data_IF_380190947246
#
_entry.id   IF_380190947246
#
_cell.length_a   1.000
_cell.length_b   1.000
_cell.length_c   1.000
_cell.angle_alpha   90.00
_cell.angle_beta   90.00
_cell.angle_gamma   90.00
#
_symmetry.space_group_name_H-M   'P 1'
#
loop_
_entity.id
_entity.type
_entity.pdbx_description
1 polymer ?
#
# COMPACT_ATOMS: atom_id res chain seq x y z
N UNK A 1 2.94 13.54 -15.13
CA UNK A 1 2.25 12.70 -14.49
C UNK A 1 1.16 12.73 -13.51
N UNK A 2 -0.06 12.51 -14.26
CA UNK A 2 -1.55 12.83 -13.98
C UNK A 2 -1.96 11.70 -12.95
N UNK A 3 -2.35 11.75 -11.90
CA UNK A 3 -3.34 10.30 -11.26
C UNK A 3 -5.07 10.71 -10.92
N UNK A 4 -5.10 9.68 -11.14
CA UNK A 4 -7.10 9.38 -11.29
C UNK A 4 -7.19 8.76 -9.46
N UNK A 5 -8.27 8.92 -9.13
CA UNK A 5 -8.46 8.45 -7.93
C UNK A 5 -10.34 7.56 -8.50
N UNK A 6 -10.32 6.59 -8.29
CA UNK A 6 -11.80 6.54 -8.42
C UNK A 6 -12.34 5.92 -6.64
N UNK A 7 -13.63 6.21 -6.89
CA UNK A 7 -14.94 5.96 -5.40
C UNK A 7 -15.40 5.15 -6.34
N UNK A 8 -15.90 4.25 -5.20
CA UNK A 8 -16.98 3.45 -5.11
C UNK A 8 -18.29 3.95 -6.32
N UNK A 9 -18.33 5.11 -6.32
CA UNK A 9 -20.03 5.79 -7.21
C UNK A 9 -18.87 5.21 -8.94
N UNK A 10 -18.04 5.89 -8.92
CA UNK A 10 -17.47 5.83 -10.44
C UNK A 10 -17.26 4.82 -10.48
N UNK A 11 -17.03 3.44 -10.20
CA UNK A 11 -16.91 2.27 -10.30
C UNK A 11 -17.78 2.02 -10.40
N UNK A 12 -18.76 1.76 -10.10
CA UNK A 12 -20.49 1.41 -9.97
C UNK A 12 -21.08 2.05 -11.73
N UNK A 13 -21.07 3.53 -11.55
CA UNK A 13 -21.11 3.51 -12.66
C UNK A 13 -20.77 3.24 -13.98
N UNK A 14 -19.13 3.28 -13.90
CA UNK A 14 -18.24 2.48 -15.26
C UNK A 14 -18.64 1.07 -15.26
N UNK A 15 -19.53 -0.02 -14.43
CA UNK A 15 -19.77 -1.06 -14.61
C UNK A 15 -21.24 -1.18 -15.24
N UNK A 16 -22.32 -0.12 -14.80
CA UNK A 16 -23.27 -0.55 -15.50
C UNK A 16 -22.95 0.46 -17.09
N UNK A 17 -22.04 1.16 -16.98
CA UNK A 17 -21.60 1.35 -18.39
C UNK A 17 -21.04 -0.65 -19.15
N UNK A 18 -20.25 -0.81 -18.79
CA UNK A 18 -19.67 -2.06 -19.21
C UNK A 18 -20.89 -3.24 -19.51
N UNK A 19 -21.40 -3.24 -18.33
CA UNK A 19 -22.96 -4.37 -18.70
C UNK A 19 -23.71 -3.77 -19.84
N UNK A 20 -24.03 -2.45 -20.00
CA UNK A 20 -24.67 -1.95 -20.94
C UNK A 20 -24.13 -2.47 -22.36
N UNK A 21 -22.97 -1.86 -22.84
CA UNK A 21 -22.11 -2.68 -23.63
C UNK A 21 -22.11 -4.03 -23.89
N UNK A 22 -21.74 -5.55 -22.69
CA UNK A 22 -21.58 -6.27 -22.66
C UNK A 22 -22.89 -7.18 -23.44
N UNK A 23 -24.12 -6.80 -22.96
CA UNK A 23 -25.74 -7.01 -23.55
C UNK A 23 -25.69 -6.44 -25.26
N UNK A 24 -25.22 -5.25 -25.55
CA UNK A 24 -25.46 -4.94 -26.50
C UNK A 24 -24.65 -5.99 -27.63
N UNK A 25 -23.10 -6.18 -27.63
CA UNK A 25 -22.08 -6.78 -28.38
C UNK A 25 -22.58 -8.39 -27.88
N UNK A 26 -23.65 -8.56 -27.23
CA UNK A 26 -23.93 -10.24 -27.08
C UNK A 26 -23.04 -11.24 -26.08
N UNK A 27 -22.15 -10.31 -25.25
CA UNK A 27 -21.00 -11.04 -24.96
C UNK A 27 -21.61 -11.85 -23.37
N UNK A 28 -23.14 -11.83 -23.20
CA UNK A 28 -23.84 -12.06 -21.76
C UNK A 28 -24.29 -13.43 -21.42
N UNK A 29 -23.25 -14.39 -22.31
CA UNK A 29 -23.51 -15.66 -22.54
C UNK A 29 -21.74 -16.11 -22.29
N UNK A 30 -20.86 -15.87 -22.33
CA UNK A 30 -19.52 -16.11 -21.88
C UNK A 30 -19.54 -16.36 -20.43
N UNK A 31 -18.37 -17.68 -20.57
CA UNK A 31 -17.68 -17.59 -18.95
C UNK A 31 -16.96 -16.39 -18.52
N UNK A 32 -16.82 -16.14 -17.50
CA UNK A 32 -16.09 -15.17 -16.97
C UNK A 32 -14.56 -15.50 -16.69
N UNK A 33 -13.41 -14.90 -17.24
CA UNK A 33 -11.91 -14.88 -16.86
C UNK A 33 -11.82 -13.75 -15.78
N UNK A 34 -12.26 -13.77 -14.31
CA UNK A 34 -10.90 -12.89 -13.48
C UNK A 34 -9.69 -12.84 -13.66
N UNK A 35 -9.10 -11.70 -13.74
CA UNK A 35 -7.53 -11.63 -13.69
C UNK A 35 -6.86 -11.06 -12.51
N UNK A 36 -6.75 -11.33 -11.72
CA UNK A 36 -5.73 -10.89 -10.40
C UNK A 36 -6.79 -11.07 -9.51
N UNK A 37 -6.72 -9.96 -8.85
CA UNK A 37 -7.45 -9.15 -7.65
C UNK A 37 -8.55 -7.81 -8.94
N UNK A 38 -7.43 -7.48 -9.40
CA UNK A 38 -8.48 -6.39 -10.35
C UNK A 38 -9.46 -6.91 -11.04
N UNK A 39 -8.90 -8.02 -11.80
CA UNK A 39 -10.65 -9.00 -12.28
C UNK A 39 -11.23 -9.43 -11.59
N UNK A 40 -11.08 -9.97 -10.68
CA UNK A 40 -12.08 -10.40 -9.21
C UNK A 40 -12.87 -9.22 -8.81
N UNK A 41 -12.51 -8.12 -8.37
CA UNK A 41 -13.15 -7.27 -8.10
C UNK A 41 -14.25 -6.75 -9.16
N UNK A 42 -13.61 -6.53 -10.18
CA UNK A 42 -14.45 -6.21 -11.50
C UNK A 42 -15.81 -7.38 -11.32
N UNK A 43 -15.47 -8.98 -11.98
CA UNK A 43 -16.39 -9.57 -11.69
C UNK A 43 -17.48 -9.86 -10.89
N UNK A 44 -17.24 -9.80 -9.40
CA UNK A 44 -17.87 -9.75 -8.22
C UNK A 44 -18.94 -8.74 -8.05
N UNK A 45 -18.32 -7.31 -8.76
CA UNK A 45 -19.09 -6.20 -8.88
C UNK A 45 -20.04 -6.27 -9.77
N UNK A 46 -19.77 -6.58 -10.92
CA UNK A 46 -20.82 -7.06 -12.35
C UNK A 46 -22.10 -7.83 -11.97
N UNK A 47 -22.05 -8.92 -11.15
CA UNK A 47 -22.32 -9.72 -10.62
C UNK A 47 -24.01 -8.93 -10.40
N UNK A 48 -23.99 -7.70 -9.82
CA UNK A 48 -25.00 -7.26 -9.23
C UNK A 48 -25.82 -6.53 -10.58
N UNK A 49 -25.66 -6.35 -11.73
CA UNK A 49 -25.97 -6.35 -13.26
C UNK A 49 -26.30 -7.44 -14.16
N UNK A 50 -25.35 -7.97 -14.12
CA UNK A 50 -25.00 -9.31 -14.75
C UNK A 50 -24.75 -10.98 -14.34
N UNK A 51 -26.04 -11.96 -14.42
CA UNK A 51 -26.41 -12.80 -13.72
C UNK A 51 -25.32 -13.68 -14.37
N UNK A 52 -24.11 -13.82 -15.12
CA UNK A 52 -22.61 -14.62 -15.48
C UNK A 52 -23.32 -16.03 -15.23
N UNK A 53 -23.06 -17.02 -15.76
CA UNK A 53 -23.72 -18.62 -15.83
C UNK A 53 -22.24 -19.07 -14.72
N UNK A 54 -20.66 -18.48 -14.87
CA UNK A 54 -19.85 -18.92 -14.45
C UNK A 54 -18.83 -18.06 -14.42
N UNK A 55 -17.79 -18.36 -13.38
CA UNK A 55 -16.60 -17.42 -12.92
C UNK A 55 -15.42 -17.93 -12.94
N UNK A 56 -14.01 -18.01 -13.71
CA UNK A 56 -13.11 -18.74 -13.17
C UNK A 56 -11.83 -17.81 -12.86
N UNK A 57 -11.13 -18.01 -11.86
CA UNK A 57 -10.05 -17.03 -11.17
C UNK A 57 -8.89 -17.70 -12.04
N UNK A 58 -8.21 -16.19 -12.56
CA UNK A 58 -6.39 -16.43 -13.00
C UNK A 58 -5.41 -15.62 -12.07
N UNK A 59 -4.34 -16.13 -11.71
CA UNK A 59 -3.53 -15.79 -10.83
C UNK A 59 -2.42 -15.13 -11.93
N UNK A 60 -1.44 -14.18 -11.82
CA UNK A 60 -0.45 -13.77 -12.12
C UNK A 60 0.56 -13.99 -11.49
N UNK A 61 1.77 -15.28 -11.24
CA UNK A 61 2.71 -15.42 -10.85
C UNK A 61 4.09 -14.74 -11.64
N UNK A 62 5.22 -14.09 -11.24
CA UNK A 62 6.02 -14.00 -11.54
C UNK A 62 5.74 -13.33 -13.40
N UNK A 63 4.80 -12.98 -14.26
CA UNK A 63 4.65 -13.16 -15.37
C UNK A 63 3.89 -14.29 -15.99
N UNK A 64 3.51 -15.13 -14.86
CA UNK A 64 3.15 -16.72 -15.65
C UNK A 64 1.59 -16.10 -15.30
N UNK A 65 0.97 -16.90 -15.94
CA UNK A 65 -0.66 -17.10 -16.27
C UNK A 65 -0.98 -18.73 -15.62
N UNK A 66 -1.82 -18.26 -14.33
CA UNK A 66 -2.12 -19.90 -13.79
C UNK A 66 -3.69 -19.34 -13.95
N UNK A 67 -4.94 -20.60 -14.51
CA UNK A 67 -5.78 -20.37 -14.54
C UNK A 67 -6.32 -21.65 -13.26
N UNK A 68 -7.08 -21.19 -12.23
CA UNK A 68 -7.13 -21.78 -11.30
C UNK A 68 -7.97 -23.57 -11.68
N UNK A 69 -9.25 -23.42 -13.14
CA UNK A 69 -9.82 -24.39 -13.18
C UNK A 69 -10.36 -24.50 -14.86
N UNK A 70 -8.53 -24.73 -15.56
CA UNK A 70 -8.48 -24.87 -17.43
C UNK A 70 -9.88 -25.64 -17.28
N UNK A 71 -10.53 -26.86 -16.92
CA UNK A 71 -11.27 -27.56 -17.38
C UNK A 71 -12.76 -27.42 -17.89
N UNK A 72 -12.61 -25.86 -17.49
CA UNK A 72 -14.28 -24.94 -18.20
C UNK A 72 -13.41 -24.28 -19.23
N UNK A 73 -12.26 -24.37 -20.04
CA UNK A 73 -11.99 -23.34 -20.74
C UNK A 73 -12.57 -24.20 -22.42
N UNK A 74 -12.08 -25.10 -22.57
CA UNK A 74 -12.24 -26.13 -23.77
C UNK A 74 -13.77 -25.62 -24.48
N UNK A 75 -13.52 -25.50 -25.87
CA UNK A 75 -14.65 -25.01 -26.30
C UNK A 75 -15.85 -24.05 -26.04
N UNK A 76 -15.33 -23.28 -24.88
CA UNK A 76 -16.18 -22.64 -24.61
C UNK A 76 -15.65 -21.03 -24.61
N UNK A 77 -16.83 -19.89 -24.64
CA UNK A 77 -16.50 -19.19 -25.31
C UNK A 77 -15.96 -18.08 -23.70
N UNK A 78 -15.00 -17.05 -23.63
CA UNK A 78 -14.43 -16.79 -22.15
C UNK A 78 -14.35 -15.06 -22.31
N UNK A 79 -14.73 -14.31 -21.49
CA UNK A 79 -14.96 -13.19 -21.20
C UNK A 79 -13.81 -12.58 -20.04
N UNK A 80 -13.20 -11.99 -20.55
CA UNK A 80 -11.40 -11.84 -19.28
C UNK A 80 -11.66 -10.63 -18.99
N UNK A 81 -12.14 -10.41 -18.04
CA UNK A 81 -12.05 -8.87 -17.11
C UNK A 81 -10.88 -8.80 -16.19
N UNK A 82 -10.21 -7.83 -16.59
CA UNK A 82 -9.15 -6.98 -15.93
C UNK A 82 -9.44 -5.44 -15.45
N UNK A 83 -9.15 -4.59 -14.17
CA UNK A 83 -9.25 -3.46 -14.12
C UNK A 83 -8.25 -2.37 -15.21
N UNK A 84 -7.18 -3.14 -15.92
CA UNK A 84 -6.33 -2.03 -16.45
C UNK A 84 -5.85 -2.45 -17.42
N UNK A 85 -5.87 -1.71 -18.75
CA UNK A 85 -4.77 -2.23 -19.88
C UNK A 85 -3.94 -1.59 -19.99
N UNK A 86 -2.80 -1.42 -19.56
CA UNK A 86 -1.27 -0.63 -19.61
C UNK A 86 -0.64 -0.84 -20.81
N UNK A 87 -0.11 -2.16 -20.74
CA UNK A 87 0.78 -2.73 -21.77
C UNK A 87 -0.02 -3.07 -23.10
N UNK A 88 -0.85 -3.67 -22.44
CA UNK A 88 -1.78 -4.77 -23.55
C UNK A 88 -0.79 -6.38 -23.49
N UNK A 89 0.13 -6.25 -22.79
CA UNK A 89 1.23 -7.75 -22.44
C UNK A 89 0.30 -8.53 -21.58
N UNK A 90 -0.10 -8.19 -20.82
CA UNK A 90 -1.34 -9.48 -19.86
C UNK A 90 -2.07 -10.19 -21.09
N UNK A 91 -3.11 -9.45 -21.54
CA UNK A 91 -4.30 -9.23 -22.48
C UNK A 91 -3.62 -10.30 -23.97
N UNK A 92 -2.84 -9.97 -24.52
CA UNK A 92 -2.03 -11.00 -25.10
C UNK A 92 -1.61 -12.10 -24.88
N UNK A 93 -0.66 -12.40 -23.69
CA UNK A 93 -0.43 -13.71 -22.96
C UNK A 93 -1.41 -14.11 -22.60
N UNK A 94 -2.83 -13.72 -22.12
CA UNK A 94 -3.73 -14.43 -21.81
C UNK A 94 -4.73 -15.08 -23.01
N UNK A 95 -4.44 -14.11 -24.23
CA UNK A 95 -5.28 -14.61 -25.31
C UNK A 95 -4.73 -16.03 -25.69
N UNK A 96 -2.97 -16.14 -26.24
CA UNK A 96 -2.23 -17.28 -26.02
C UNK A 96 -2.54 -18.18 -25.51
N UNK A 97 -2.57 -18.24 -24.21
CA UNK A 97 -2.87 -19.70 -23.35
C UNK A 97 -4.15 -19.76 -23.30
N UNK A 98 -5.58 -19.47 -23.45
CA UNK A 98 -6.84 -19.45 -23.70
C UNK A 98 -6.91 -20.27 -25.07
N UNK A 99 -6.17 -19.81 -26.07
CA UNK A 99 -6.36 -19.95 -26.99
C UNK A 99 -5.72 -21.60 -27.22
N UNK A 100 -4.16 -22.09 -26.71
CA UNK A 100 -3.43 -23.50 -26.59
C UNK A 100 -4.82 -24.39 -25.90
N UNK A 101 -5.31 -23.33 -25.08
CA UNK A 101 -6.61 -24.69 -24.04
C UNK A 101 -7.88 -24.75 -25.16
N UNK A 102 -8.11 -24.28 -25.94
CA UNK A 102 -9.00 -24.57 -26.92
C UNK A 102 -10.52 -23.90 -26.75
N UNK A 103 -10.28 -22.56 -26.52
CA UNK A 103 -11.67 -22.01 -26.45
C UNK A 103 -11.88 -21.48 -27.73
N UNK A 104 -13.31 -21.27 -27.19
CA UNK A 104 -14.07 -20.96 -28.71
C UNK A 104 -14.32 -19.60 -29.56
N UNK A 105 -14.38 -18.86 -28.16
CA UNK A 105 -14.19 -17.13 -28.61
C UNK A 105 -13.35 -16.77 -26.94
N UNK A 106 -13.24 -15.56 -27.60
CA UNK A 106 -12.15 -14.98 -26.39
C UNK A 106 -12.31 -13.29 -26.72
N UNK A 107 -12.64 -12.73 -25.58
CA UNK A 107 -13.30 -11.29 -25.44
C UNK A 107 -12.69 -10.43 -24.53
N UNK A 108 -12.17 -9.56 -24.38
CA UNK A 108 -11.86 -8.79 -23.51
C UNK A 108 -12.44 -7.64 -22.90
N UNK A 109 -12.79 -7.79 -21.27
CA UNK A 109 -13.07 -6.57 -20.33
C UNK A 109 -11.58 -5.86 -20.37
N UNK A 110 -12.04 -4.46 -20.01
CA UNK A 110 -11.33 -3.41 -19.11
C UNK A 110 -11.80 -2.36 -18.71
N UNK A 111 -11.97 -2.21 -17.50
CA UNK A 111 -11.97 -0.77 -16.68
C UNK A 111 -11.41 0.46 -17.57
N UNK A 112 -10.54 0.49 -17.87
CA UNK A 112 -9.43 1.71 -18.00
C UNK A 112 -8.32 0.74 -19.10
N UNK A 113 -8.14 1.85 -20.45
CA UNK A 113 -7.04 1.72 -20.91
C UNK A 113 -6.46 2.70 -21.64
N UNK A 114 -5.17 2.84 -21.53
CA UNK A 114 -3.59 3.26 -22.05
C UNK A 114 -4.04 3.78 -23.09
N UNK A 115 -3.88 4.67 -23.79
CA UNK A 115 -4.15 5.16 -25.19
C UNK A 115 -2.80 4.47 -26.03
N UNK A 116 -1.87 3.95 -25.63
CA UNK A 116 -0.46 3.64 -26.17
C UNK A 116 -0.31 1.56 -25.78
N UNK A 117 -1.26 1.32 -25.22
CA UNK A 117 -1.58 -0.14 -25.34
C UNK A 117 -1.65 -0.57 -26.44
N UNK A 118 -0.55 -1.69 -26.54
CA UNK A 118 -0.77 -2.61 -27.44
C UNK A 118 -2.29 -3.53 -27.93
N UNK A 119 -3.00 -3.41 -26.89
CA UNK A 119 -4.10 -4.19 -27.09
C UNK A 119 -5.59 -3.23 -26.74
N UNK A 120 -6.45 -3.04 -27.34
CA UNK A 120 -7.27 -2.80 -27.69
C UNK A 120 -8.56 -3.79 -27.06
N UNK A 121 -9.04 -3.58 -26.02
CA UNK A 121 -10.08 -4.69 -25.57
C UNK A 121 -11.37 -4.26 -26.12
N UNK A 122 -12.27 -5.43 -26.01
CA UNK A 122 -13.32 -5.34 -26.80
C UNK A 122 -14.72 -4.32 -25.94
N UNK A 123 -14.14 -4.64 -24.81
CA UNK A 123 -14.87 -3.19 -23.65
C UNK A 123 -14.22 -2.53 -22.79
N UNK A 124 -13.66 -1.01 -23.26
CA UNK A 124 -13.08 -0.44 -22.54
C UNK A 124 -14.47 0.17 -22.01
N UNK A 125 -14.12 1.19 -20.51
CA UNK A 125 -14.89 2.10 -20.21
C UNK A 125 -14.41 3.55 -19.93
N UNK A 126 -13.07 3.67 -19.94
CA UNK A 126 -12.33 4.97 -19.76
C UNK A 126 -10.76 4.67 -20.89
N UNK A 127 -10.44 5.52 -21.10
CA UNK A 127 -9.49 5.93 -21.99
C UNK A 127 -8.28 6.97 -21.37
N UNK A 128 -6.93 6.72 -20.76
CA UNK A 128 -6.38 7.39 -20.35
C UNK A 128 -4.89 7.68 -21.60
N UNK A 129 -4.18 8.78 -20.80
CA UNK A 129 -2.97 9.01 -21.22
C UNK A 129 -1.79 8.37 -20.37
N UNK A 130 -0.64 8.19 -21.46
CA UNK A 130 0.47 7.44 -21.21
C UNK A 130 0.79 7.71 -19.81
N UNK A 131 0.90 8.75 -19.30
CA UNK A 131 1.92 9.06 -18.13
C UNK A 131 0.83 9.40 -16.88
N UNK A 132 -0.55 8.75 -16.87
CA UNK A 132 -1.50 8.46 -16.33
C UNK A 132 -1.37 7.57 -14.98
N UNK A 133 -1.53 8.09 -13.78
CA UNK A 133 -1.53 6.90 -13.04
C UNK A 133 -3.14 6.68 -12.55
N UNK A 134 -3.43 5.55 -12.39
CA UNK A 134 -4.67 4.96 -11.71
C UNK A 134 -5.07 4.84 -10.17
N UNK A 135 -5.85 5.03 -9.27
CA UNK A 135 -6.28 4.07 -8.19
C UNK A 135 -7.55 3.37 -8.23
N UNK A 136 -7.49 2.66 -7.88
CA UNK A 136 -9.21 1.89 -7.47
C UNK A 136 -9.21 1.58 -6.06
N UNK A 137 -10.47 1.78 -5.79
CA UNK A 137 -10.96 1.70 -4.59
C UNK A 137 -10.49 0.21 -3.71
N UNK A 138 -9.95 -0.75 -4.42
CA UNK A 138 -8.96 -2.10 -4.39
C UNK A 138 -7.92 -2.21 -4.32
N UNK A 139 -7.26 -0.76 -4.71
CA UNK A 139 -5.70 -1.12 -5.09
C UNK A 139 -5.45 -0.67 -3.82
N UNK A 140 -4.24 -1.61 -3.14
CA UNK A 140 -3.34 -1.28 -2.06
C UNK A 140 -2.93 -0.09 -1.86
N UNK A 141 -3.26 0.69 -2.81
CA UNK A 141 -2.46 2.13 -2.41
C UNK A 141 -2.70 2.82 -1.32
N UNK A 142 -2.04 3.65 -0.78
CA UNK A 142 -2.38 4.55 0.08
C UNK A 142 -2.81 5.57 0.21
N UNK A 143 -4.17 5.34 -0.25
CA UNK A 143 -5.19 6.74 -0.12
C UNK A 143 -4.65 7.00 1.50
N UNK A 144 -4.65 8.26 1.43
CA UNK A 144 -4.12 8.97 3.14
C UNK A 144 -5.34 8.95 4.15
N UNK A 145 -5.88 7.59 3.67
CA UNK A 145 -6.89 7.71 4.82
C UNK A 145 -5.95 6.85 6.10
N UNK A 146 -6.08 8.04 7.45
CA UNK A 146 -5.42 7.75 8.62
C UNK A 146 -7.11 7.69 9.07
N UNK A 147 -6.71 6.69 9.63
CA UNK A 147 -8.00 5.88 10.58
C UNK A 147 -8.34 6.88 11.66
N UNK A 148 -7.71 8.18 12.42
CA UNK A 148 -7.87 9.02 12.90
C UNK A 148 -7.27 10.48 12.73
N UNK A 149 -7.77 11.32 12.87
CA UNK A 149 -7.71 12.63 13.02
C UNK A 149 -7.04 12.65 11.76
N UNK A 150 -5.80 14.09 11.41
CA UNK A 150 -5.25 14.95 10.53
C UNK A 150 -3.99 14.22 10.44
N UNK A 151 -3.01 13.92 10.02
CA UNK A 151 -1.41 14.31 10.08
C UNK A 151 -0.54 15.17 9.22
N UNK A 152 -0.04 15.86 10.13
CA UNK A 152 0.66 17.42 9.55
C UNK A 152 2.14 17.38 10.02
N UNK A 153 2.92 18.24 9.77
CA UNK A 153 4.18 18.54 9.80
C UNK A 153 3.88 19.60 11.45
N UNK A 154 4.75 19.41 12.24
CA UNK A 154 5.09 20.79 13.70
C UNK A 154 5.19 22.13 12.73
N UNK A 155 4.42 22.61 13.40
CA UNK A 155 4.50 24.15 13.24
C UNK A 155 4.95 24.90 14.34
N UNK A 156 5.50 26.22 14.36
CA UNK A 156 5.88 27.11 15.36
C UNK A 156 4.59 27.63 16.24
N UNK A 157 3.25 27.48 16.09
CA UNK A 157 2.24 27.85 16.59
C UNK A 157 1.97 26.20 17.83
N UNK A 158 2.53 25.18 17.39
CA UNK A 158 2.58 23.99 18.62
C UNK A 158 3.73 24.43 19.65
N UNK A 159 4.97 25.00 19.62
CA UNK A 159 5.23 25.34 20.42
C UNK A 159 5.02 26.14 21.87
N UNK A 160 3.24 26.02 21.62
CA UNK A 160 3.14 27.02 23.05
C UNK A 160 1.81 25.58 23.47
N UNK A 161 1.70 24.57 23.15
CA UNK A 161 0.85 23.70 23.38
C UNK A 161 1.68 22.37 24.39
N UNK A 162 0.84 21.92 25.56
CA UNK A 162 1.60 20.83 25.81
C UNK A 162 1.01 19.53 25.24
N UNK A 163 2.26 18.46 25.81
CA UNK A 163 2.35 17.51 24.90
C UNK A 163 2.85 16.76 26.10
N UNK A 164 2.35 15.51 26.60
CA UNK A 164 2.64 14.44 27.50
C UNK A 164 2.71 13.37 27.00
N UNK A 165 3.20 12.10 26.63
CA UNK A 165 2.78 10.36 26.73
C UNK A 165 3.17 9.89 28.20
N UNK A 166 3.33 10.75 29.38
CA UNK A 166 3.82 9.63 30.86
C UNK A 166 4.59 8.97 30.73
N UNK A 167 5.59 9.33 30.00
CA UNK A 167 7.14 8.58 29.98
C UNK A 167 8.25 10.15 30.18
N UNK A 168 8.64 10.25 31.24
CA UNK A 168 9.10 11.11 32.00
C UNK A 168 10.52 11.07 30.45
N UNK A 169 11.53 9.91 29.97
CA UNK A 169 12.07 10.19 29.38
C UNK A 169 12.12 10.60 27.68
N UNK A 170 10.81 10.92 27.56
CA UNK A 170 10.56 11.83 26.36
C UNK A 170 10.50 12.64 26.69
N UNK A 171 9.42 12.97 27.59
CA UNK A 171 8.22 14.22 28.56
C UNK A 171 9.27 15.42 28.60
N UNK A 172 10.54 14.79 28.99
CA UNK A 172 11.42 16.16 28.98
C UNK A 172 12.08 16.74 27.41
N UNK A 173 11.44 16.52 26.67
CA UNK A 173 11.24 17.43 25.35
C UNK A 173 10.14 17.71 24.87
N UNK A 174 10.42 18.80 25.01
CA UNK A 174 8.72 19.63 24.78
C UNK A 174 8.64 20.05 22.96
N UNK A 175 7.43 19.82 22.76
CA UNK A 175 7.00 20.41 21.26
C UNK A 175 8.36 21.67 20.49
N UNK A 176 8.67 22.76 21.45
CA UNK A 176 9.32 23.69 20.84
C UNK A 176 10.96 23.04 20.56
N UNK A 177 11.61 22.00 21.44
CA UNK A 177 12.77 21.46 20.96
C UNK A 177 12.36 20.37 19.82
N UNK A 178 10.84 19.50 19.66
CA UNK A 178 11.05 18.72 18.55
C UNK A 178 10.98 19.91 17.08
N UNK A 179 10.24 21.31 17.32
CA UNK A 179 10.40 21.63 16.09
C UNK A 179 11.58 22.59 16.21
N UNK A 180 12.49 22.59 16.64
CA UNK A 180 14.22 23.13 16.79
C UNK A 180 14.76 22.02 16.17
N UNK A 181 14.35 20.80 16.19
CA UNK A 181 14.85 19.79 15.59
C UNK A 181 14.73 19.31 14.07
N UNK A 182 13.27 19.74 13.94
CA UNK A 182 13.12 19.72 12.92
C UNK A 182 13.64 20.93 11.89
N UNK A 183 13.97 22.11 12.47
CA UNK A 183 14.76 23.48 11.85
C UNK A 183 16.35 23.07 11.37
N UNK A 184 16.59 22.13 12.57
CA UNK A 184 18.25 22.52 12.47
C UNK A 184 19.27 20.71 12.47
N UNK A 185 18.38 19.58 12.42
CA UNK A 185 19.14 18.59 12.78
C UNK A 185 18.39 17.58 10.99
N UNK A 186 17.86 18.02 10.12
CA UNK A 186 17.27 17.04 9.20
C UNK A 186 16.44 16.59 9.61
N UNK A 187 15.83 16.40 11.22
CA UNK A 187 14.53 15.65 11.75
C UNK A 187 13.12 15.88 10.34
N UNK A 188 12.38 15.12 10.37
CA UNK A 188 11.43 14.92 9.83
C UNK A 188 10.07 14.97 11.12
N UNK A 189 9.47 15.73 11.68
CA UNK A 189 8.74 15.97 12.74
C UNK A 189 7.33 15.92 12.00
N UNK A 190 6.21 14.77 12.47
CA UNK A 190 5.09 14.95 12.49
C UNK A 190 3.64 14.48 13.68
N UNK A 191 2.90 15.00 13.13
CA UNK A 191 1.70 14.95 14.36
C UNK A 191 0.80 14.17 13.91
N UNK A 192 -0.42 13.88 14.53
CA UNK A 192 -1.68 13.61 14.38
C UNK A 192 -2.25 14.20 15.34
N UNK A 193 -3.47 15.11 14.63
CA UNK A 193 -4.03 16.27 15.18
C UNK A 193 -5.77 15.88 15.30
N UNK A 194 -6.31 15.55 16.48
CA UNK A 194 -7.64 15.26 16.51
C UNK A 194 -8.54 16.38 17.49
N UNK A 195 -9.63 17.17 16.83
CA UNK A 195 -10.25 17.70 17.51
C UNK A 195 -9.79 18.91 17.40
N UNK A 196 -8.16 19.38 17.25
CA UNK A 196 -7.74 20.35 17.37
C UNK A 196 -6.64 19.93 18.41
N UNK A 197 -6.60 18.90 19.34
CA UNK A 197 -5.22 18.45 20.18
C UNK A 197 -4.73 17.53 19.28
N UNK A 198 -2.65 17.91 19.85
CA UNK A 198 -1.81 16.99 19.09
C UNK A 198 -1.95 15.60 20.03
N UNK A 199 -2.67 14.43 19.41
CA UNK A 199 -2.70 13.07 20.12
C UNK A 199 -1.29 12.52 19.53
N UNK A 200 -0.44 12.42 19.27
CA UNK A 200 0.69 11.53 18.97
C UNK A 200 1.91 12.84 18.11
N UNK A 201 2.90 12.38 18.27
CA UNK A 201 4.61 12.44 17.97
C UNK A 201 4.77 11.61 17.36
N UNK A 202 5.45 11.98 15.98
CA UNK A 202 6.77 11.19 15.40
C UNK A 202 7.97 11.84 15.32
N UNK A 203 9.33 11.43 15.56
CA UNK A 203 10.50 12.15 14.20
C UNK A 203 11.50 10.85 14.16
N UNK A 204 11.61 11.48 13.25
CA UNK A 204 12.74 10.59 12.31
C UNK A 204 13.34 11.19 11.48
N UNK A 205 14.78 10.34 10.77
CA UNK A 205 16.05 10.72 10.00
C UNK A 205 15.84 10.19 8.92
N UNK A 206 16.56 10.86 7.74
CA UNK A 206 16.91 9.68 6.60
C UNK A 206 18.65 9.67 6.78
N UNK A 207 18.49 8.11 6.71
CA UNK A 207 20.17 8.13 6.68
C UNK A 207 20.43 7.39 5.69
N UNK A 208 22.13 7.77 4.95
CA UNK A 208 22.44 6.57 3.98
C UNK A 208 23.20 5.76 4.72
N UNK A 209 23.40 4.35 4.85
CA UNK A 209 24.46 3.42 5.20
C UNK A 209 24.87 2.53 4.12
N UNK A 210 25.88 2.74 3.68
CA UNK A 210 26.84 2.13 2.58
C UNK A 210 26.05 2.48 1.07
N UNK A 211 25.35 1.68 0.36
CA UNK A 211 24.63 1.66 -0.62
C UNK A 211 23.43 1.47 -0.33
N UNK A 212 22.64 1.70 1.12
CA UNK A 212 21.48 1.72 1.38
C UNK A 212 20.93 3.07 1.72
N UNK A 213 19.74 3.53 1.49
CA UNK A 213 19.07 4.44 2.52
C UNK A 213 17.88 3.95 3.56
N UNK A 214 18.30 4.34 4.37
CA UNK A 214 16.99 4.43 5.49
C UNK A 214 16.95 5.48 6.38
N UNK A 215 15.44 4.99 7.09
CA UNK A 215 14.48 6.07 7.84
C UNK A 215 15.00 5.26 9.24
N UNK A 216 15.46 6.54 10.15
CA UNK A 216 15.79 6.12 11.62
C UNK A 216 14.67 6.84 12.32
N UNK A 217 14.16 5.90 13.11
CA UNK A 217 12.89 6.19 13.82
C UNK A 217 13.46 6.70 15.27
N UNK A 218 13.01 7.72 15.54
CA UNK A 218 14.38 8.49 16.91
C UNK A 218 12.62 8.23 18.55
N UNK A 219 11.56 9.21 17.75
CA UNK A 219 10.45 9.08 18.78
C UNK A 219 9.37 8.56 17.93
N UNK A 220 8.51 8.11 18.66
CA UNK A 220 7.31 7.75 18.49
C UNK A 220 6.18 7.79 19.43
N UNK A 221 5.59 8.38 19.83
CA UNK A 221 4.87 9.01 21.08
C UNK A 221 3.32 9.30 21.32
N UNK A 222 2.15 8.52 22.21
CA UNK A 222 1.06 9.00 22.16
C UNK A 222 0.41 9.99 23.22
N UNK A 223 0.05 10.62 23.42
CA UNK A 223 -0.54 11.64 24.24
C UNK A 223 -1.46 10.48 25.64
N UNK A 224 -0.87 10.51 26.64
CA UNK A 224 -1.15 9.90 27.86
C UNK A 224 -2.36 9.71 28.37
N UNK A 225 -3.40 10.66 27.76
CA UNK A 225 -5.10 10.21 28.23
C UNK A 225 -5.57 9.59 26.34
N UNK A 226 -4.69 9.63 25.52
CA UNK A 226 -5.02 9.14 23.92
C UNK A 226 -4.17 7.81 23.59
N UNK A 227 -3.79 6.83 24.86
CA UNK A 227 -3.40 5.17 24.72
C UNK A 227 -4.45 4.60 24.38
N UNK A 228 -4.27 3.84 23.31
CA UNK A 228 -5.43 2.55 22.87
C UNK A 228 -5.80 3.45 21.39
N UNK A 229 -5.99 4.74 21.57
CA UNK A 229 -6.89 4.99 20.40
C UNK A 229 -6.38 4.66 18.62
N UNK A 230 -4.95 3.73 18.57
CA UNK A 230 -4.63 3.69 17.42
C UNK A 230 -3.73 4.85 17.19
N UNK A 231 -3.59 6.12 17.72
CA UNK A 231 -3.02 7.24 17.06
C UNK A 231 -1.73 7.07 16.59
N UNK A 232 -0.67 6.07 17.43
CA UNK A 232 0.84 5.90 17.02
C UNK A 232 0.77 5.15 15.85
N UNK A 233 -0.29 4.11 15.46
CA UNK A 233 -0.49 3.17 14.86
C UNK A 233 -0.52 4.23 13.20
N UNK A 234 -1.12 4.95 13.22
CA UNK A 234 -1.37 6.14 12.60
C UNK A 234 -0.28 6.41 12.06
N UNK A 235 0.79 7.06 12.85
CA UNK A 235 2.23 7.51 12.55
C UNK A 235 3.24 6.64 12.10
N UNK A 236 2.94 4.91 12.62
CA UNK A 236 3.39 3.74 11.92
C UNK A 236 3.35 3.70 10.27
N UNK A 237 1.59 3.82 10.49
CA UNK A 237 1.57 3.62 9.07
C UNK A 237 2.21 4.81 7.52
N UNK A 238 2.22 5.73 8.50
CA UNK A 238 2.93 7.17 7.82
C UNK A 238 4.23 6.81 7.39
N UNK A 239 4.88 6.27 8.32
CA UNK A 239 6.29 6.05 8.12
C UNK A 239 6.85 4.48 6.89
N UNK A 240 5.79 3.74 7.08
CA UNK A 240 5.94 2.57 6.49
C UNK A 240 5.54 3.32 4.73
N UNK A 241 4.86 4.16 4.68
CA UNK A 241 4.19 4.46 3.56
C UNK A 241 5.79 5.42 2.54
N UNK A 242 6.07 6.51 3.63
CA UNK A 242 6.99 6.92 3.58
C UNK A 242 8.45 5.97 2.69
N UNK A 243 8.94 5.02 3.76
CA UNK A 243 9.49 3.99 3.22
C UNK A 243 9.54 3.64 2.17
N UNK A 244 8.00 3.17 1.40
CA UNK A 244 8.02 2.70 0.24
C UNK A 244 7.90 3.60 -0.89
N UNK A 245 7.34 4.85 -0.45
CA UNK A 245 7.26 5.86 -1.58
C UNK A 245 8.58 6.61 -2.23
N UNK A 246 9.60 6.56 -0.86
CA UNK A 246 10.94 7.36 -1.36
C UNK A 246 12.16 6.05 -1.61
N UNK A 247 11.18 4.80 -1.67
CA UNK A 247 12.32 3.51 -2.04
C UNK A 247 13.58 3.71 -0.69
N UNK A 248 13.23 3.82 0.42
CA UNK A 248 14.04 3.44 1.35
C UNK A 248 14.15 2.16 1.38
N UNK A 249 15.02 1.58 1.85
CA UNK A 249 15.44 0.10 1.82
C UNK A 249 15.04 -0.51 3.28
N UNK A 250 15.13 0.47 4.76
CA UNK A 250 14.25 -0.11 6.01
C UNK A 250 14.21 1.36 6.45
N UNK A 251 13.34 0.65 7.70
CA UNK A 251 13.04 1.84 9.00
C UNK A 251 13.90 1.08 9.90
N UNK A 252 14.89 1.72 10.78
CA UNK A 252 15.26 1.33 11.97
C UNK A 252 15.14 2.30 12.38
N UNK A 253 15.28 1.72 14.22
CA UNK A 253 14.76 2.14 15.79
C UNK A 253 15.30 1.38 16.46
N UNK A 254 14.89 1.64 18.20
CA UNK A 254 15.05 1.19 19.10
C UNK A 254 13.47 0.85 19.85
N UNK A 255 13.47 0.12 20.55
CA UNK A 255 12.23 -0.25 21.60
C UNK A 255 12.76 0.02 22.76
N UNK A 256 12.05 -0.01 23.96
CA UNK A 256 12.24 -0.04 25.60
C UNK A 256 12.03 -1.17 25.82
N UNK A 257 12.73 -2.04 26.67
CA UNK A 257 13.09 -3.23 26.93
C UNK A 257 11.55 -3.63 27.80
N UNK A 258 10.41 -3.60 26.99
CA UNK A 258 9.21 -3.89 27.25
C UNK A 258 8.47 -5.13 26.43
N UNK A 259 8.29 -6.18 26.64
CA UNK A 259 7.60 -7.77 26.37
C UNK A 259 6.57 -6.82 25.19
N UNK A 260 5.26 -6.53 25.84
CA UNK A 260 4.20 -5.80 25.13
C UNK A 260 3.97 -4.80 23.61
N UNK A 261 5.25 -4.42 23.90
CA UNK A 261 5.69 -2.74 23.03
C UNK A 261 6.43 -3.61 21.92
N UNK A 262 7.32 -4.87 22.21
CA UNK A 262 8.68 -5.57 21.23
C UNK A 262 7.33 -6.53 20.29
N UNK A 263 6.26 -6.99 21.00
CA UNK A 263 5.64 -7.76 20.36
C UNK A 263 4.57 -6.75 19.70
N UNK A 264 4.02 -5.67 20.28
CA UNK A 264 3.63 -4.92 19.19
C UNK A 264 4.01 -4.63 17.81
N UNK A 265 5.56 -4.70 18.03
CA UNK A 265 6.33 -4.32 16.82
C UNK A 265 6.73 -5.14 15.93
N UNK A 266 7.13 -6.25 16.26
CA UNK A 266 6.53 -7.82 15.87
C UNK A 266 5.63 -8.32 15.01
N UNK A 267 4.53 -7.88 15.52
CA UNK A 267 3.08 -7.86 14.81
C UNK A 267 3.02 -6.74 13.90
N UNK A 268 3.65 -6.32 13.85
CA UNK A 268 3.53 -5.16 13.02
C UNK A 268 4.88 -5.20 12.00
N UNK A 269 5.59 -6.14 11.40
CA UNK A 269 6.94 -7.18 10.63
C UNK A 269 7.89 -6.26 11.22
N UNK A 270 8.49 -5.77 12.13
CA UNK A 270 9.46 -5.47 12.66
C UNK A 270 10.32 -6.74 13.06
N UNK A 271 11.42 -6.78 13.23
CA UNK A 271 12.71 -7.72 13.63
C UNK A 271 13.44 -7.18 14.81
N UNK A 272 13.71 -8.11 15.93
CA UNK A 272 14.99 -7.59 16.64
C UNK A 272 15.59 -8.39 16.30
N UNK A 273 17.07 -7.15 16.20
CA UNK A 273 18.16 -7.49 15.14
C UNK A 273 19.67 -7.56 16.81
N UNK A 274 19.35 -7.17 17.96
CA UNK A 274 20.13 -6.97 18.95
C UNK A 274 19.55 -5.98 19.86
N UNK A 275 20.34 -5.71 20.93
CA UNK A 275 20.24 -4.36 22.38
C UNK A 275 21.16 -4.24 22.19
N UNK A 276 21.12 -3.14 23.30
CA UNK A 276 22.30 -1.83 23.23
C UNK A 276 21.58 -1.68 24.95
N UNK A 277 23.00 -1.65 25.76
CA UNK A 277 22.48 -0.89 27.25
C UNK A 277 23.02 0.82 26.95
N UNK A 278 21.63 1.59 27.42
CA UNK A 278 22.32 3.19 26.98
C UNK A 278 21.94 3.66 28.83
N UNK A 279 22.78 4.48 29.76
CA UNK A 279 23.16 4.72 30.30
C UNK A 279 21.55 5.69 30.94
N UNK A 280 20.89 6.38 30.09
CA UNK A 280 19.71 7.25 30.23
C UNK A 280 18.46 6.15 30.41
N UNK A 281 18.39 5.34 29.36
CA UNK A 281 16.92 4.42 28.89
C UNK A 281 16.78 3.24 29.51
N UNK A 282 18.05 2.75 30.03
CA UNK A 282 18.24 1.34 29.83
C UNK A 282 18.58 0.39 29.40
N UNK A 283 17.94 -1.02 29.00
CA UNK A 283 18.08 -1.76 27.24
C UNK A 283 17.45 -1.29 26.66
N UNK A 284 17.65 -1.30 25.18
CA UNK A 284 16.68 -0.98 23.85
C UNK A 284 17.36 -2.05 23.10
N UNK A 285 15.92 -2.49 22.60
CA UNK A 285 16.52 -3.72 21.49
C UNK A 285 16.04 -2.93 20.52
N UNK A 286 16.91 -3.33 19.23
CA UNK A 286 17.26 -2.66 18.29
C UNK A 286 16.49 -3.36 17.24
N UNK A 287 15.20 -2.47 16.72
CA UNK A 287 14.03 -2.90 15.73
C UNK A 287 14.29 -2.59 14.93
N UNK A 288 14.02 -3.51 13.20
CA UNK A 288 14.34 -3.05 12.24
C UNK A 288 12.94 -3.55 10.89
N UNK A 289 12.54 -2.94 10.33
CA UNK A 289 11.87 -3.37 8.75
C UNK A 289 12.30 -3.02 7.76
N UNK A 290 12.46 -3.98 7.12
CA UNK A 290 13.06 -4.27 5.61
C UNK A 290 12.05 -3.77 4.35
N UNK A 291 12.60 -3.27 3.31
CA UNK A 291 11.66 -3.17 2.18
C UNK A 291 12.69 -4.04 1.12
N UNK A 292 12.42 -5.07 1.11
CA UNK A 292 12.89 -6.19 0.19
C UNK A 292 12.97 -7.39 0.22
N UNK A 293 13.10 -7.93 -0.93
CA UNK A 293 13.03 -10.02 -0.93
C UNK A 293 13.80 -10.44 0.18
N UNK A 294 13.74 -11.78 1.13
CA UNK A 294 14.39 -12.57 1.95
C UNK A 294 15.84 -12.16 1.97
N UNK A 295 16.60 -12.38 0.51
CA UNK A 295 17.96 -12.13 -0.05
C UNK A 295 18.55 -10.73 0.53
N UNK A 296 18.08 -9.84 0.18
CA UNK A 296 18.05 -8.35 0.29
C UNK A 296 18.40 -8.29 1.46
N UNK A 297 17.15 -9.00 2.78
CA UNK A 297 17.62 -8.46 3.60
C UNK A 297 18.40 -8.71 4.98
N UNK A 298 19.05 -10.03 4.15
CA UNK A 298 20.17 -10.55 5.08
C UNK A 298 21.15 -9.45 5.40
N UNK A 299 21.75 -8.56 3.75
CA UNK A 299 22.81 -7.63 3.38
C UNK A 299 22.46 -6.79 3.94
N UNK A 300 21.36 -6.41 4.22
CA UNK A 300 21.00 -4.85 4.86
C UNK A 300 20.44 -5.05 6.13
N UNK A 301 20.68 -6.24 7.01
CA UNK A 301 20.97 -6.17 8.16
C UNK A 301 22.54 -6.32 8.79
N UNK A 302 22.90 -7.21 7.55
CA UNK A 302 24.57 -6.45 7.95
C UNK A 302 25.19 -5.30 7.80
N UNK A 303 24.53 -4.44 6.68
CA UNK A 303 25.41 -3.01 7.00
C UNK A 303 24.68 -2.02 7.77
N UNK A 304 23.66 -2.66 8.50
CA UNK A 304 22.98 -1.62 9.54
C UNK A 304 23.88 -2.16 11.19
N UNK A 305 23.99 -3.49 11.26
CA UNK A 305 24.95 -3.65 12.07
C UNK A 305 25.82 -2.89 13.02
N UNK A 306 27.11 -2.33 12.12
CA UNK A 306 27.97 -1.76 12.36
C UNK A 306 28.13 -0.34 12.97
N UNK A 307 27.09 0.45 12.03
CA UNK A 307 26.73 2.04 12.31
C UNK A 307 25.59 2.55 13.53
N UNK A 308 24.99 1.04 14.39
CA UNK A 308 24.57 1.22 15.15
C UNK A 308 24.73 0.36 16.60
#
# INVERSE_FOLDING_TARGET
>A
MREIFFDENSIDNGLRQAYKKIIKEGFDSYIVLAVGNGGEQIAKRLEKYWNYKDIVSCVLKNGDIHILDDSKIKGNRIFVCDDTTITGKTFTNLFKKLSELGADDIKLLSLLMRRDSSVVPNIFIFEIEADTKVYFPWSDYPIRTYSKGIIRKISCEDCIKDFKCGDQKIDKNSLSDFFKNQQHSSAKVYLVEDRGEICSIVQFYEKHLDSHKGLFLDIIATAECKKGNKYASTLLKLISYYMFYHEFSFIYGYAFDNEELIDMYKRRGFEVIGSIQDPHYGTLHKIVIINGTKDMKDHVIAAIRPHV
#
